data_IF_705246073197
#
_entry.id   IF_705246073197
#
_cell.length_a   1.000
_cell.length_b   1.000
_cell.length_c   1.000
_cell.angle_alpha   90.00
_cell.angle_beta   90.00
_cell.angle_gamma   90.00
#
_symmetry.space_group_name_H-M   'P 1'
#
loop_
_entity.id
_entity.type
_entity.pdbx_description
1 polymer ?
#
# COMPACT_ATOMS: atom_id res chain seq x y z
N UNK A 1 -1.88 -19.71 6.74
CA UNK A 1 -2.36 -19.03 5.37
C UNK A 1 -2.21 -17.32 5.28
N UNK A 2 -1.26 -17.13 5.03
CA UNK A 2 -0.69 -15.96 4.84
C UNK A 2 -1.85 -15.08 3.59
N UNK A 3 -2.60 -13.94 4.14
CA UNK A 3 -3.42 -13.56 3.58
C UNK A 3 -2.81 -12.08 2.57
N UNK A 4 -2.03 -12.45 1.85
CA UNK A 4 -1.23 -11.54 0.69
C UNK A 4 -2.62 -10.65 -0.04
N UNK A 5 -2.98 -9.37 0.43
CA UNK A 5 -3.95 -8.53 -0.02
C UNK A 5 -3.89 -8.15 -1.98
N UNK A 6 -2.63 -8.24 -2.00
CA UNK A 6 -2.63 -7.75 -3.36
C UNK A 6 -2.36 -8.96 -4.31
N UNK A 7 -2.38 -10.29 -4.00
CA UNK A 7 -2.46 -11.52 -4.87
C UNK A 7 -4.27 -11.61 -5.35
N UNK A 8 -4.90 -11.19 -4.11
CA UNK A 8 -6.41 -10.98 -4.76
C UNK A 8 -7.38 -10.53 -5.34
N UNK A 9 -6.20 -9.42 -5.84
CA UNK A 9 -7.11 -8.20 -6.68
C UNK A 9 -6.90 -8.63 -8.47
N UNK A 10 -7.52 -8.31 -9.08
CA UNK A 10 -7.90 -8.79 -10.24
C UNK A 10 -6.57 -8.15 -10.94
N UNK A 11 -6.39 -6.57 -10.66
CA UNK A 11 -5.23 -5.76 -11.22
C UNK A 11 -4.48 -5.50 -9.77
N UNK A 12 -3.55 -6.09 -9.46
CA UNK A 12 -1.91 -5.71 -8.42
C UNK A 12 -1.72 -4.19 -7.82
N UNK A 13 -1.88 -4.09 -9.39
CA UNK A 13 -1.37 -2.10 -9.15
C UNK A 13 -2.22 -1.56 -8.83
N UNK A 14 -3.71 -1.68 -8.30
CA UNK A 14 -4.23 -0.86 -7.96
C UNK A 14 -3.79 -0.39 -6.39
N UNK A 15 -3.38 -1.64 -5.78
CA UNK A 15 -2.81 -1.45 -4.58
C UNK A 15 -1.38 -0.46 -4.38
N UNK A 16 -1.46 0.75 -3.92
CA UNK A 16 -0.30 1.73 -4.36
C UNK A 16 -0.17 1.64 -2.71
N UNK A 17 1.45 1.79 -2.78
CA UNK A 17 2.36 2.08 -1.52
C UNK A 17 2.73 3.60 -1.70
N UNK A 18 2.82 4.24 -3.08
CA UNK A 18 3.03 5.58 -2.70
C UNK A 18 2.09 7.13 -2.74
N UNK A 19 2.50 8.09 -2.48
CA UNK A 19 1.44 9.56 -2.41
C UNK A 19 1.25 9.79 -4.36
N UNK A 20 0.39 10.00 -4.30
CA UNK A 20 -0.13 10.92 -5.82
C UNK A 20 0.34 12.45 -5.24
N UNK A 21 1.23 13.02 -5.96
CA UNK A 21 1.59 14.46 -5.44
C UNK A 21 1.64 15.22 -7.38
N UNK A 22 0.93 15.61 -7.75
CA UNK A 22 1.25 16.76 -8.87
C UNK A 22 1.56 15.71 -10.25
N UNK A 23 0.48 14.54 -10.14
CA UNK A 23 0.47 13.65 -11.04
C UNK A 23 1.85 12.61 -10.85
N UNK A 24 2.67 12.33 -9.77
CA UNK A 24 3.50 11.51 -9.85
C UNK A 24 3.19 10.97 -8.31
N UNK A 25 3.47 9.33 -8.90
CA UNK A 25 3.61 8.70 -7.54
C UNK A 25 5.23 8.77 -6.96
N UNK A 26 5.01 9.30 -5.70
CA UNK A 26 6.03 9.89 -4.66
C UNK A 26 6.51 8.72 -3.57
N UNK A 27 7.58 8.87 -2.88
CA UNK A 27 7.75 8.06 -1.47
C UNK A 27 8.60 9.97 -0.70
N UNK A 28 8.17 9.73 0.25
CA UNK A 28 8.57 10.98 1.35
C UNK A 28 10.15 11.19 1.15
N UNK A 29 10.73 11.89 0.83
CA UNK A 29 11.92 12.37 1.19
C UNK A 29 12.46 12.44 2.27
N UNK A 30 12.10 11.72 3.40
CA UNK A 30 13.07 11.48 4.62
C UNK A 30 12.92 9.83 4.62
N UNK A 31 11.88 8.88 3.92
CA UNK A 31 12.18 7.64 3.61
C UNK A 31 10.92 6.95 4.77
N UNK A 32 10.13 7.77 5.46
CA UNK A 32 9.21 7.80 6.51
C UNK A 32 7.76 7.12 5.71
N UNK A 33 7.37 5.99 6.37
CA UNK A 33 6.18 5.03 6.08
C UNK A 33 5.16 5.22 6.99
N UNK A 34 4.19 4.41 6.88
CA UNK A 34 3.12 4.21 7.86
C UNK A 34 2.38 2.94 7.97
N UNK A 35 2.29 1.98 8.26
CA UNK A 35 1.71 0.73 8.37
C UNK A 35 0.44 0.91 8.30
N UNK A 36 -0.72 0.44 7.45
CA UNK A 36 -1.63 -0.47 7.27
C UNK A 36 -2.12 -1.29 7.35
N UNK A 37 -2.85 -1.34 8.98
CA UNK A 37 -3.13 -2.57 9.31
C UNK A 37 -4.81 -2.86 9.44
N UNK A 38 -4.99 -4.21 8.67
CA UNK A 38 -6.17 -4.64 8.71
C UNK A 38 -7.06 -4.97 10.34
N UNK A 39 -8.19 -4.00 10.37
CA UNK A 39 -8.12 -3.80 12.30
C UNK A 39 -8.97 -5.52 12.42
N UNK A 40 -9.75 -5.67 11.41
CA UNK A 40 -9.90 -7.52 11.42
C UNK A 40 -8.92 -8.51 12.06
N UNK A 41 -7.55 -8.63 11.50
CA UNK A 41 -6.44 -9.71 11.78
C UNK A 41 -5.17 -8.80 12.21
N UNK A 42 -5.03 -7.42 12.51
CA UNK A 42 -4.03 -7.10 13.09
C UNK A 42 -2.76 -6.90 12.20
N UNK A 43 -3.75 -7.06 10.68
CA UNK A 43 -2.09 -7.22 9.67
C UNK A 43 -2.48 -6.29 8.63
#
# INVERSE_FOLDING_TARGET
MTHDLRSRLTDPSLLAEKAFVAGQWVTADSGGTLAVDNPATGK
#
